data_IF_097949690550
#
_entry.id   IF_097949690550
#
_cell.length_a   1.000
_cell.length_b   1.000
_cell.length_c   1.000
_cell.angle_alpha   90.00
_cell.angle_beta   90.00
_cell.angle_gamma   90.00
#
_symmetry.space_group_name_H-M   'P 1'
#
loop_
_entity.id
_entity.type
_entity.pdbx_description
1 polymer ?
#
# COMPACT_ATOMS: atom_id res chain seq x y z
N UNK A 1 -41.47 17.57 -16.60
CA UNK A 1 -40.77 16.96 -15.93
C UNK A 1 -41.09 15.98 -14.76
N UNK A 2 -42.02 15.25 -15.22
CA UNK A 2 -42.88 14.33 -13.84
C UNK A 2 -42.83 12.81 -14.67
N UNK A 3 -42.30 12.84 -16.13
CA UNK A 3 -42.49 11.10 -16.29
C UNK A 3 -40.96 10.44 -16.37
N UNK A 4 -39.92 11.69 -15.51
CA UNK A 4 -38.26 10.81 -15.78
C UNK A 4 -38.50 10.79 -14.44
N UNK A 5 -39.79 11.10 -13.38
CA UNK A 5 -39.26 10.42 -11.81
C UNK A 5 -39.64 9.13 -11.46
N UNK A 6 -40.09 8.67 -12.43
CA UNK A 6 -41.12 7.38 -12.37
C UNK A 6 -39.84 5.95 -12.78
N UNK A 7 -38.59 6.50 -13.19
CA UNK A 7 -37.58 5.28 -13.94
C UNK A 7 -36.78 5.01 -12.85
N UNK A 8 -37.00 5.62 -11.58
CA UNK A 8 -35.66 5.77 -10.58
C UNK A 8 -36.43 4.69 -9.26
N UNK A 9 -37.50 4.37 -9.63
CA UNK A 9 -38.28 3.47 -8.15
C UNK A 9 -37.97 2.03 -8.67
N UNK A 10 -37.27 1.51 -9.54
CA UNK A 10 -37.98 0.00 -10.11
C UNK A 10 -36.30 -0.86 -9.97
N UNK A 11 -35.47 0.12 -9.52
CA UNK A 11 -33.87 -0.64 -8.90
C UNK A 11 -33.71 -0.69 -7.61
N UNK A 12 -34.81 -0.44 -6.55
CA UNK A 12 -34.46 -0.59 -5.00
C UNK A 12 -34.94 -1.93 -4.42
N UNK A 13 -35.37 -3.53 -5.54
CA UNK A 13 -36.10 -4.61 -4.65
C UNK A 13 -34.79 -5.92 -5.50
N UNK A 14 -33.54 -5.88 -5.02
CA UNK A 14 -32.97 -7.23 -5.46
C UNK A 14 -32.43 -7.32 -3.48
N UNK A 15 -33.53 -8.12 -2.91
CA UNK A 15 -33.03 -8.45 -1.56
C UNK A 15 -32.13 -9.64 -1.69
N UNK A 16 -31.15 -9.67 -1.29
CA UNK A 16 -29.99 -11.14 -1.11
C UNK A 16 -30.94 -12.14 -0.72
N UNK A 17 -31.10 -13.07 -1.06
CA UNK A 17 -31.57 -14.22 -0.85
C UNK A 17 -30.62 -14.73 0.35
N UNK A 18 -30.38 -14.69 1.50
CA UNK A 18 -29.29 -15.24 2.30
C UNK A 18 -29.16 -17.33 2.28
N UNK A 19 -28.58 -17.62 1.63
CA UNK A 19 -28.43 -19.16 0.85
C UNK A 19 -27.91 -19.58 2.86
N UNK A 20 -28.58 -19.63 3.36
CA UNK A 20 -28.03 -20.84 4.59
C UNK A 20 -27.62 -22.13 4.36
N UNK A 21 -26.24 -22.25 4.66
CA UNK A 21 -25.97 -23.34 4.19
C UNK A 21 -25.57 -24.87 5.36
N UNK A 22 -26.31 -25.64 4.56
CA UNK A 22 -26.21 -27.11 5.24
C UNK A 22 -24.41 -27.76 5.92
N UNK A 23 -24.32 -27.92 7.73
CA UNK A 23 -23.67 -28.22 8.12
C UNK A 23 -23.32 -29.45 8.75
N UNK A 24 -22.72 -30.03 9.24
CA UNK A 24 -22.43 -31.30 10.23
C UNK A 24 -21.93 -31.46 11.13
N UNK A 25 -21.31 -31.61 12.25
CA UNK A 25 -20.42 -31.28 13.58
C UNK A 25 -19.99 -32.32 13.77
N UNK A 26 -18.77 -32.89 13.39
CA UNK A 26 -18.02 -34.25 14.15
C UNK A 26 -17.93 -34.12 15.74
N UNK A 27 -17.84 -35.48 16.67
CA UNK A 27 -18.07 -35.32 17.80
C UNK A 27 -16.41 -35.01 18.03
N UNK A 28 -16.29 -33.70 19.32
CA UNK A 28 -14.93 -33.58 19.34
C UNK A 28 -13.87 -34.72 20.01
N UNK A 29 -12.78 -34.78 19.27
CA UNK A 29 -11.98 -35.73 19.77
C UNK A 29 -10.78 -35.29 20.93
N UNK A 30 -11.52 -36.09 22.23
CA UNK A 30 -10.95 -35.85 23.68
C UNK A 30 -9.70 -35.95 23.70
N UNK A 31 -9.12 -34.87 24.37
CA UNK A 31 -7.24 -35.18 24.87
C UNK A 31 -7.77 -35.05 26.07
N UNK A 32 -7.15 -36.11 27.34
CA UNK A 32 -7.30 -35.24 29.08
C UNK A 32 -8.79 -35.24 29.73
N UNK A 33 -9.99 -35.33 28.81
CA UNK A 33 -11.16 -35.18 28.31
C UNK A 33 -11.96 -36.71 28.62
N UNK A 34 -12.97 -36.69 29.30
CA UNK A 34 -13.87 -38.34 29.21
C UNK A 34 -14.59 -38.23 27.80
N UNK A 35 -14.98 -38.87 27.08
CA UNK A 35 -15.84 -39.07 25.90
C UNK A 35 -16.95 -38.39 25.95
N UNK A 36 -17.84 -38.84 26.87
CA UNK A 36 -18.88 -38.59 27.15
C UNK A 36 -19.34 -37.07 27.23
N UNK A 37 -17.95 -36.49 28.51
CA UNK A 37 -18.23 -35.22 28.66
C UNK A 37 -17.88 -34.18 27.07
N UNK A 38 -16.88 -34.74 25.77
CA UNK A 38 -16.77 -34.34 24.64
C UNK A 38 -17.74 -34.62 23.81
N UNK A 39 -18.28 -35.68 23.78
CA UNK A 39 -19.84 -35.52 23.16
C UNK A 39 -20.84 -34.41 23.52
N UNK A 40 -20.91 -34.41 25.06
CA UNK A 40 -22.11 -33.55 25.26
C UNK A 40 -21.56 -31.72 25.17
N UNK A 41 -20.29 -31.50 25.05
CA UNK A 41 -19.84 -30.25 24.91
C UNK A 41 -20.09 -30.24 23.17
N UNK A 42 -20.33 -31.49 22.00
CA UNK A 42 -20.25 -31.60 20.68
C UNK A 42 -21.76 -31.32 20.64
N UNK A 43 -22.70 -31.91 21.44
CA UNK A 43 -24.06 -31.61 21.07
C UNK A 43 -24.45 -29.62 21.68
N UNK A 44 -23.68 -29.40 22.82
CA UNK A 44 -23.88 -27.64 23.06
C UNK A 44 -23.23 -27.06 21.70
N UNK A 45 -22.26 -27.40 21.26
CA UNK A 45 -21.79 -26.67 19.95
C UNK A 45 -22.75 -26.50 19.13
N UNK A 46 -23.35 -27.74 18.65
CA UNK A 46 -24.31 -28.38 17.20
C UNK A 46 -25.47 -27.02 17.73
N UNK A 47 -25.87 -27.23 19.23
CA UNK A 47 -27.14 -26.19 19.07
C UNK A 47 -26.88 -24.83 19.17
N UNK A 48 -25.66 -24.53 19.74
CA UNK A 48 -25.10 -22.70 19.42
C UNK A 48 -24.89 -22.77 18.15
N UNK A 49 -24.16 -23.62 17.30
CA UNK A 49 -24.11 -23.41 15.58
C UNK A 49 -25.73 -22.82 14.94
N UNK A 50 -26.67 -23.82 15.32
CA UNK A 50 -28.01 -23.70 14.77
C UNK A 50 -28.86 -22.15 15.59
N UNK A 51 -28.57 -21.84 16.53
CA UNK A 51 -28.65 -20.55 17.23
C UNK A 51 -28.71 -19.16 16.35
N UNK A 52 -27.37 -19.52 15.88
CA UNK A 52 -26.72 -18.34 15.14
C UNK A 52 -27.64 -18.15 14.18
N UNK A 53 -28.42 -18.83 13.54
CA UNK A 53 -28.93 -18.79 12.18
C UNK A 53 -28.50 -18.98 10.64
N UNK A 54 -27.40 -18.74 11.02
CA UNK A 54 -26.44 -19.27 9.78
C UNK A 54 -26.29 -20.10 8.85
N UNK A 55 -26.76 -21.39 9.80
CA UNK A 55 -26.36 -22.96 8.98
C UNK A 55 -27.53 -23.56 9.80
N UNK A 56 -28.04 -24.21 8.56
CA UNK A 56 -28.81 -25.13 8.66
C UNK A 56 -28.04 -26.68 9.33
N UNK A 57 -27.85 -27.21 10.64
CA UNK A 57 -27.13 -28.15 11.24
C UNK A 57 -27.98 -29.62 11.10
N UNK A 58 -27.12 -30.27 10.78
CA UNK A 58 -27.38 -31.92 10.75
C UNK A 58 -27.34 -32.37 12.01
N UNK A 59 -28.63 -32.72 12.58
CA UNK A 59 -28.73 -33.90 13.46
C UNK A 59 -27.86 -34.96 13.72
N UNK A 60 -27.03 -34.96 15.33
CA UNK A 60 -26.50 -36.11 15.71
C UNK A 60 -27.17 -37.16 15.19
N UNK A 61 -28.02 -37.85 15.45
CA UNK A 61 -28.77 -39.34 14.78
C UNK A 61 -29.13 -39.40 13.36
N UNK A 62 -28.92 -38.52 12.71
CA UNK A 62 -29.34 -38.51 11.81
C UNK A 62 -27.88 -38.56 10.43
N UNK A 63 -27.21 -38.09 11.29
CA UNK A 63 -25.51 -38.68 10.78
C UNK A 63 -24.73 -39.51 11.25
N UNK A 64 -25.27 -40.30 12.62
CA UNK A 64 -24.99 -41.89 12.83
C UNK A 64 -25.84 -42.90 12.05
N UNK A 65 -26.84 -42.32 11.41
CA UNK A 65 -27.79 -43.76 10.92
C UNK A 65 -27.03 -43.81 9.46
N UNK A 66 -26.26 -42.87 8.26
CA UNK A 66 -25.85 -42.47 7.39
C UNK A 66 -24.54 -43.02 7.54
N UNK A 67 -23.34 -42.78 8.36
CA UNK A 67 -22.62 -43.43 8.26
C UNK A 67 -22.44 -45.00 9.14
N UNK A 68 -23.30 -45.57 9.52
CA UNK A 68 -23.45 -46.53 10.00
C UNK A 68 -23.98 -47.55 8.73
N UNK A 69 -24.63 -47.14 8.09
CA UNK A 69 -24.81 -47.51 6.66
C UNK A 69 -23.91 -47.80 5.58
N UNK A 70 -23.16 -46.90 5.65
CA UNK A 70 -21.99 -46.80 5.32
C UNK A 70 -20.50 -47.69 5.57
N UNK A 71 -20.51 -47.88 6.75
CA UNK A 71 -19.59 -48.89 7.59
C UNK A 71 -18.58 -47.44 7.97
N UNK A 72 -18.69 -46.87 8.19
CA UNK A 72 -17.73 -45.50 8.91
C UNK A 72 -17.98 -45.12 10.38
N UNK A 73 -16.41 -45.45 10.80
CA UNK A 73 -16.79 -45.07 12.40
C UNK A 73 -16.13 -43.58 12.45
N UNK A 74 -16.82 -43.01 13.22
CA UNK A 74 -16.54 -41.53 13.84
C UNK A 74 -15.34 -41.08 14.47
N UNK A 75 -15.27 -42.37 15.28
CA UNK A 75 -14.25 -42.43 16.41
C UNK A 75 -12.50 -41.80 15.47
N UNK A 76 -11.44 -41.15 15.75
CA UNK A 76 -10.35 -41.15 14.68
C UNK A 76 -10.38 -40.19 13.62
N UNK A 77 -11.75 -39.92 13.23
CA UNK A 77 -11.61 -38.80 11.71
C UNK A 77 -11.10 -37.53 12.43
N UNK A 78 -9.94 -37.27 12.70
CA UNK A 78 -9.33 -36.38 12.71
C UNK A 78 -8.48 -35.21 11.64
N UNK A 79 -8.60 -35.85 10.16
CA UNK A 79 -8.08 -35.08 9.28
C UNK A 79 -8.89 -34.68 8.66
N UNK A 80 -8.50 -33.94 7.32
CA UNK A 80 -9.19 -32.75 6.73
C UNK A 80 -10.13 -33.55 5.80
N UNK A 81 -9.45 -34.62 5.07
CA UNK A 81 -9.81 -35.13 4.51
C UNK A 81 -10.90 -36.77 4.68
N UNK A 82 -10.55 -37.03 6.17
CA UNK A 82 -11.67 -37.35 6.67
C UNK A 82 -12.76 -37.12 6.47
N UNK A 83 -13.18 -35.70 7.25
CA UNK A 83 -14.41 -35.27 7.39
C UNK A 83 -14.85 -34.84 5.77
N UNK A 84 -14.03 -34.56 4.92
CA UNK A 84 -14.70 -34.39 3.42
C UNK A 84 -15.17 -35.67 3.17
N UNK A 85 -14.97 -36.31 3.14
CA UNK A 85 -15.55 -38.06 3.06
C UNK A 85 -16.66 -38.29 3.44
N UNK A 86 -16.57 -37.79 4.94
CA UNK A 86 -17.81 -37.82 5.74
C UNK A 86 -19.05 -36.67 4.99
N UNK A 87 -18.29 -35.46 4.98
CA UNK A 87 -19.02 -34.59 4.42
C UNK A 87 -20.28 -35.24 3.18
N UNK A 88 -19.24 -35.09 2.37
CA UNK A 88 -19.67 -35.75 0.92
C UNK A 88 -20.82 -36.86 1.54
N UNK A 89 -21.01 -37.92 2.29
CA UNK A 89 -21.69 -39.01 2.49
C UNK A 89 -22.80 -38.15 3.07
N UNK A 90 -22.99 -37.63 3.84
CA UNK A 90 -24.24 -36.65 4.51
C UNK A 90 -24.66 -35.18 3.66
N UNK A 91 -23.89 -35.51 2.44
CA UNK A 91 -24.84 -33.92 1.80
C UNK A 91 -24.03 -32.95 1.98
N UNK A 92 -23.82 -32.53 3.07
CA UNK A 92 -23.45 -30.98 3.39
C UNK A 92 -22.26 -30.36 3.22
N UNK A 93 -22.47 -29.22 2.70
CA UNK A 93 -21.67 -27.67 2.24
C UNK A 93 -20.50 -27.38 3.02
N UNK A 94 -20.53 -27.70 4.29
CA UNK A 94 -19.67 -27.65 5.58
C UNK A 94 -19.51 -28.80 6.46
N UNK A 95 -18.22 -28.71 6.80
CA UNK A 95 -18.11 -29.67 8.11
C UNK A 95 -17.38 -29.04 9.20
N UNK A 96 -17.99 -29.64 10.62
CA UNK A 96 -16.48 -28.98 11.71
C UNK A 96 -16.10 -30.39 12.36
N UNK A 97 -15.06 -30.50 12.22
CA UNK A 97 -14.37 -30.92 13.05
C UNK A 97 -13.50 -30.27 14.04
N UNK A 98 -12.68 -31.10 14.92
CA UNK A 98 -11.84 -30.42 16.00
C UNK A 98 -11.72 -30.91 17.32
N UNK A 99 -10.65 -30.53 18.26
CA UNK A 99 -10.42 -31.34 19.21
C UNK A 99 -11.02 -30.80 20.48
N UNK A 100 -10.85 -31.49 22.09
CA UNK A 100 -11.36 -30.98 22.93
C UNK A 100 -10.03 -31.60 24.18
N UNK A 101 -9.22 -30.33 24.66
CA UNK A 101 -8.06 -30.86 25.24
C UNK A 101 -7.91 -30.62 26.84
N UNK A 102 -7.45 -31.07 27.84
CA UNK A 102 -7.99 -30.69 29.14
C UNK A 102 -6.22 -31.41 30.06
N UNK A 103 -5.75 -30.16 30.66
CA UNK A 103 -4.10 -30.57 31.28
C UNK A 103 -4.94 -29.55 32.56
N UNK A 104 -5.15 -29.82 33.75
CA UNK A 104 -5.56 -29.56 35.09
C UNK A 104 -6.63 -28.73 35.09
N UNK A 105 -7.11 -27.55 35.35
CA UNK A 105 -7.55 -26.62 34.71
C UNK A 105 -7.56 -25.54 33.80
N UNK A 106 -7.19 -26.03 32.94
CA UNK A 106 -7.18 -25.99 31.68
C UNK A 106 -7.65 -26.17 30.53
N UNK A 107 -8.76 -25.88 30.32
CA UNK A 107 -9.67 -25.93 28.93
C UNK A 107 -8.61 -25.61 27.64
N UNK A 108 -8.86 -26.70 26.33
CA UNK A 108 -8.22 -26.21 25.21
C UNK A 108 -9.46 -26.91 24.25
N UNK A 109 -10.02 -25.87 23.26
CA UNK A 109 -10.90 -26.03 21.92
C UNK A 109 -10.47 -25.98 21.37
N UNK A 110 -10.78 -26.50 19.60
CA UNK A 110 -9.52 -26.15 18.28
C UNK A 110 -10.71 -27.07 17.51
N UNK A 111 -11.36 -26.14 16.88
CA UNK A 111 -12.53 -26.28 15.98
C UNK A 111 -11.85 -25.93 14.34
N UNK A 112 -12.26 -26.84 13.60
CA UNK A 112 -12.37 -26.75 12.02
C UNK A 112 -13.39 -26.26 11.06
N UNK A 113 -14.18 -25.45 10.57
CA UNK A 113 -14.96 -25.40 9.92
C UNK A 113 -14.54 -26.01 8.30
N UNK A 114 -14.51 -26.84 7.36
CA UNK A 114 -14.40 -27.44 6.45
C UNK A 114 -15.04 -27.20 4.97
N UNK A 115 -14.81 -26.74 4.25
CA UNK A 115 -15.87 -26.62 3.02
C UNK A 115 -15.53 -28.08 2.36
N UNK A 116 -16.67 -28.42 2.12
CA UNK A 116 -17.16 -30.23 1.77
C UNK A 116 -16.13 -30.55 0.15
N UNK A 117 -16.77 -29.10 -0.63
CA UNK A 117 -16.57 -29.28 -2.20
C UNK A 117 -15.14 -28.98 -2.80
N UNK A 118 -14.51 -28.12 -1.94
CA UNK A 118 -13.17 -27.69 -1.96
C UNK A 118 -12.21 -28.59 -1.17
N UNK A 119 -12.71 -29.27 -0.49
CA UNK A 119 -11.85 -29.92 0.75
C UNK A 119 -10.78 -29.01 1.26
N UNK A 120 -11.06 -27.66 1.57
CA UNK A 120 -10.24 -26.85 2.24
C UNK A 120 -10.50 -25.80 3.61
N UNK A 121 -10.25 -26.02 4.67
CA UNK A 121 -10.42 -25.25 5.82
C UNK A 121 -11.04 -23.73 5.98
N UNK A 122 -11.99 -23.24 5.85
CA UNK A 122 -12.74 -22.12 6.30
C UNK A 122 -12.73 -21.44 6.99
N UNK A 123 -12.44 -22.10 8.33
CA UNK A 123 -11.81 -21.31 9.66
C UNK A 123 -11.65 -21.75 10.97
N UNK A 124 -10.65 -21.59 11.36
CA UNK A 124 -10.81 -21.86 12.85
C UNK A 124 -11.08 -21.47 13.86
N UNK A 125 -11.25 -21.89 15.39
CA UNK A 125 -11.82 -21.55 16.17
C UNK A 125 -11.16 -22.34 17.24
N UNK A 126 -10.58 -21.70 17.93
CA UNK A 126 -9.70 -21.95 19.19
C UNK A 126 -9.69 -21.48 20.35
N UNK A 127 -10.31 -21.83 21.35
CA UNK A 127 -10.04 -21.22 22.99
C UNK A 127 -9.79 -22.08 23.87
N UNK A 128 -8.62 -21.22 24.61
CA UNK A 128 -7.62 -22.07 25.99
C UNK A 128 -9.02 -20.76 27.15
N UNK A 129 -8.94 -22.30 27.87
CA UNK A 129 -9.76 -21.31 29.30
C UNK A 129 -9.61 -22.29 30.74
N UNK A 130 -8.96 -20.97 31.76
CA UNK A 130 -9.33 -22.23 32.78
C UNK A 130 -10.19 -21.60 33.50
N UNK A 131 -10.52 -22.89 34.20
CA UNK A 131 -11.90 -22.67 34.90
C UNK A 131 -12.55 -24.14 34.97
N UNK A 132 -14.15 -23.97 35.34
CA UNK A 132 -14.85 -25.73 35.36
C UNK A 132 -15.25 -25.63 33.50
N UNK A 133 -15.47 -27.28 33.71
CA UNK A 133 -16.38 -27.35 32.49
C UNK A 133 -17.85 -26.87 32.29
N UNK A 134 -18.24 -26.23 33.41
CA UNK A 134 -19.69 -25.67 33.34
C UNK A 134 -19.50 -24.32 32.64
N UNK A 135 -18.24 -23.40 33.08
CA UNK A 135 -17.63 -22.38 32.22
C UNK A 135 -17.66 -22.72 30.86
N UNK A 136 -17.05 -23.95 30.51
CA UNK A 136 -16.94 -24.03 28.94
C UNK A 136 -18.51 -24.42 28.59
N UNK A 137 -18.94 -24.98 28.83
CA UNK A 137 -20.05 -25.71 27.95
C UNK A 137 -20.86 -24.27 28.23
N UNK A 138 -20.94 -22.83 29.03
CA UNK A 138 -21.78 -21.83 29.60
C UNK A 138 -21.01 -20.50 28.21
N UNK A 139 -19.76 -20.57 28.34
CA UNK A 139 -19.06 -19.36 27.81
C UNK A 139 -18.65 -19.88 26.57
N UNK A 140 -17.16 -20.68 26.49
CA UNK A 140 -16.61 -21.06 25.65
C UNK A 140 -17.14 -21.93 24.41
N UNK A 141 -18.12 -22.49 24.47
CA UNK A 141 -19.07 -23.27 23.95
C UNK A 141 -19.17 -22.05 22.80
N UNK A 142 -20.56 -21.18 23.52
CA UNK A 142 -21.16 -20.24 22.47
C UNK A 142 -20.40 -19.14 22.11
N UNK A 143 -18.64 -18.79 22.45
CA UNK A 143 -18.12 -17.97 21.97
C UNK A 143 -17.36 -18.68 20.67
N UNK A 144 -16.90 -20.17 20.38
CA UNK A 144 -16.43 -20.75 19.54
C UNK A 144 -17.42 -20.91 18.63
N UNK A 145 -18.83 -20.85 18.62
CA UNK A 145 -19.77 -21.48 17.70
C UNK A 145 -20.22 -20.06 16.90
N UNK A 146 -20.32 -18.78 17.75
CA UNK A 146 -20.19 -17.81 17.12
C UNK A 146 -18.97 -17.15 16.21
N UNK A 147 -17.78 -17.40 16.65
CA UNK A 147 -16.48 -17.47 15.64
C UNK A 147 -16.92 -18.21 14.50
N UNK A 148 -17.16 -19.51 14.47
CA UNK A 148 -17.10 -19.99 13.50
C UNK A 148 -18.49 -19.68 12.58
N UNK A 149 -19.33 -19.09 12.75
CA UNK A 149 -20.65 -18.75 12.01
C UNK A 149 -20.85 -17.32 11.53
N UNK A 150 -19.50 -16.57 12.29
CA UNK A 150 -19.16 -15.40 11.36
C UNK A 150 -18.53 -15.40 9.92
N UNK A 151 -19.18 -14.57 9.24
CA UNK A 151 -18.91 -14.62 7.49
C UNK A 151 -17.24 -14.38 7.66
N UNK A 152 -16.57 -15.05 6.78
CA UNK A 152 -15.32 -15.35 6.40
C UNK A 152 -14.72 -13.68 6.15
N UNK A 153 -13.62 -13.10 7.05
CA UNK A 153 -12.50 -12.74 6.56
C UNK A 153 -11.32 -13.60 6.34
N UNK A 154 -11.15 -13.74 5.28
CA UNK A 154 -10.55 -15.22 4.76
C UNK A 154 -8.77 -14.56 5.46
N UNK A 155 -8.22 -15.57 6.35
CA UNK A 155 -7.14 -15.58 6.92
C UNK A 155 -7.05 -16.84 6.55
N UNK A 156 -5.36 -17.53 5.98
CA UNK A 156 -4.29 -18.40 6.05
C UNK A 156 -3.30 -17.87 6.35
N UNK A 157 -2.66 -18.56 6.97
CA UNK A 157 -2.10 -19.39 7.63
C UNK A 157 -0.94 -19.55 9.04
N UNK A 158 -1.11 -19.28 10.42
CA UNK A 158 0.17 -19.33 11.49
C UNK A 158 0.34 -20.95 12.33
N UNK A 159 1.47 -21.18 12.44
CA UNK A 159 2.07 -22.20 13.08
C UNK A 159 2.24 -21.49 14.29
N UNK A 160 2.30 -21.59 15.51
CA UNK A 160 2.78 -20.62 16.88
C UNK A 160 3.99 -21.08 17.25
N UNK A 161 4.46 -20.16 18.07
CA UNK A 161 4.56 -19.35 18.93
C UNK A 161 5.81 -18.09 18.91
N UNK A 162 5.18 -17.03 18.19
CA UNK A 162 6.11 -15.58 19.04
C UNK A 162 5.22 -14.72 19.40
N UNK A 163 5.03 -13.55 20.47
CA UNK A 163 4.63 -12.74 21.32
C UNK A 163 3.32 -11.81 20.99
N UNK A 164 2.88 -11.46 21.97
CA UNK A 164 1.48 -10.25 21.42
C UNK A 164 2.33 -9.15 20.01
N UNK A 165 1.54 -9.23 19.22
CA UNK A 165 1.32 -7.99 18.48
C UNK A 165 -0.29 -7.94 17.84
N UNK A 166 -1.04 -7.38 18.01
CA UNK A 166 -2.09 -6.70 17.82
C UNK A 166 -2.39 -6.65 16.40
N UNK A 167 -3.30 -7.55 15.78
CA UNK A 167 -2.99 -7.65 14.45
C UNK A 167 -4.25 -6.38 13.40
N UNK A 168 -4.25 -5.38 13.35
CA UNK A 168 -4.80 -4.73 12.08
C UNK A 168 -4.51 -5.75 10.48
N UNK A 169 -5.98 -5.82 10.28
CA UNK A 169 -6.05 -6.00 9.06
C UNK A 169 -4.99 -5.48 7.98
N UNK A 170 -4.40 -6.38 7.04
CA UNK A 170 -3.31 -6.05 6.49
C UNK A 170 -3.83 -6.13 4.74
N UNK A 171 -4.05 -4.85 4.47
CA UNK A 171 -4.47 -4.89 2.76
C UNK A 171 -3.21 -5.29 2.17
N UNK A 172 -3.16 -5.90 1.29
CA UNK A 172 -1.99 -6.59 0.23
C UNK A 172 -1.42 -4.99 -0.30
N UNK A 173 -2.23 -4.54 -1.16
CA UNK A 173 -1.57 -3.57 -2.18
C UNK A 173 -2.32 -1.90 -1.58
N UNK A 174 -1.62 -0.94 -1.61
CA UNK A 174 -2.76 0.59 -2.08
C UNK A 174 -1.64 1.19 -2.83
N UNK A 175 -2.71 2.27 -3.35
CA UNK A 175 -2.45 3.11 -4.24
C UNK A 175 -2.32 4.41 -3.42
N UNK A 176 -1.72 5.33 -3.65
CA UNK A 176 -1.34 6.82 -3.03
C UNK A 176 -1.05 7.69 -3.98
N UNK A 177 -2.06 8.99 -4.17
CA UNK A 177 -1.65 9.89 -4.61
C UNK A 177 -1.35 11.01 -3.93
N UNK A 178 -0.68 11.79 -4.05
CA UNK A 178 0.20 12.76 -3.48
C UNK A 178 0.77 14.24 -4.02
N UNK A 179 0.19 15.30 -3.56
CA UNK A 179 0.62 16.81 -3.92
C UNK A 179 1.80 17.09 -3.05
N UNK A 180 2.75 17.62 -3.89
CA UNK A 180 3.77 18.08 -2.76
C UNK A 180 4.49 19.38 -2.92
N UNK A 181 5.31 20.45 -2.47
CA UNK A 181 6.36 21.28 -2.41
C UNK A 181 7.60 20.61 -2.28
N UNK A 182 8.61 20.46 -3.34
CA UNK A 182 9.96 20.23 -3.06
C UNK A 182 11.08 21.56 -3.72
N UNK A 183 11.97 21.96 -2.11
CA UNK A 183 12.91 22.72 -2.32
C UNK A 183 14.24 21.90 -2.97
N UNK A 184 14.42 22.11 -3.84
CA UNK A 184 15.66 21.56 -4.30
C UNK A 184 17.57 22.51 -4.37
N UNK A 185 18.33 22.30 -3.78
CA UNK A 185 19.59 22.96 -3.13
C UNK A 185 20.18 22.50 -4.64
N UNK A 186 19.99 24.34 -5.22
CA UNK A 186 20.93 24.29 -6.39
C UNK A 186 22.33 25.22 -6.26
N UNK A 187 23.32 24.70 -6.11
CA UNK A 187 24.58 25.37 -6.09
C UNK A 187 25.31 25.33 -7.18
N UNK A 188 25.44 26.18 -7.92
CA UNK A 188 26.17 26.63 -9.03
C UNK A 188 27.81 26.54 -8.53
N UNK A 189 28.39 25.93 -8.94
CA UNK A 189 29.91 26.10 -9.57
C UNK A 189 30.05 27.42 -10.40
N UNK A 190 29.78 28.11 -10.58
CA UNK A 190 29.43 29.28 -11.38
C UNK A 190 31.73 28.92 -11.98
N UNK A 191 31.11 28.80 -13.14
CA UNK A 191 32.82 28.32 -13.78
C UNK A 191 33.25 29.49 -14.25
N UNK A 192 34.60 29.93 -13.93
CA UNK A 192 35.54 30.80 -14.14
C UNK A 192 34.82 32.40 -14.94
N UNK A 193 34.10 31.82 -16.40
CA UNK A 193 33.42 32.71 -17.17
C UNK A 193 32.27 33.47 -16.70
N UNK A 194 31.53 32.91 -15.66
CA UNK A 194 30.60 33.57 -15.48
C UNK A 194 31.20 34.64 -14.32
N UNK A 195 32.66 34.54 -13.39
CA UNK A 195 32.55 35.34 -12.43
C UNK A 195 32.97 36.40 -13.35
N UNK A 196 34.32 36.21 -14.06
CA UNK A 196 34.59 36.88 -15.33
C UNK A 196 33.70 38.35 -16.20
N UNK A 197 32.52 37.27 -16.68
CA UNK A 197 31.46 38.24 -16.84
C UNK A 197 30.51 39.17 -15.75
N UNK A 198 30.35 38.49 -15.29
CA UNK A 198 29.42 39.64 -14.02
C UNK A 198 30.63 40.75 -13.13
N UNK A 199 31.69 40.41 -13.24
CA UNK A 199 32.68 41.49 -12.97
C UNK A 199 32.90 42.85 -13.63
N UNK A 200 32.36 42.36 -15.09
CA UNK A 200 32.45 43.72 -16.23
C UNK A 200 30.80 44.05 -16.71
N UNK A 201 29.83 42.73 -16.48
CA UNK A 201 28.38 43.68 -17.09
C UNK A 201 27.14 43.72 -17.00
N UNK A 202 27.12 42.45 -15.73
CA UNK A 202 25.22 42.30 -15.71
C UNK A 202 25.72 41.42 -13.61
N UNK A 203 24.98 41.69 -13.35
CA UNK A 203 24.33 40.88 -12.14
C UNK A 203 23.00 40.14 -12.56
N UNK A 204 24.06 39.35 -12.83
CA UNK A 204 22.94 38.03 -12.58
C UNK A 204 22.55 37.08 -11.36
N UNK A 205 21.48 37.83 -10.99
CA UNK A 205 20.99 37.41 -9.85
C UNK A 205 20.23 35.67 -9.96
N UNK A 206 20.42 35.33 -9.23
CA UNK A 206 19.97 33.99 -8.94
C UNK A 206 19.10 33.49 -8.00
N UNK A 207 17.76 33.67 -7.81
CA UNK A 207 17.12 33.20 -6.88
C UNK A 207 16.98 31.88 -5.94
N UNK A 208 16.84 32.09 -5.23
CA UNK A 208 16.22 30.65 -4.21
C UNK A 208 15.07 29.74 -4.78
N UNK A 209 15.02 28.83 -5.45
CA UNK A 209 14.44 28.38 -6.50
C UNK A 209 13.00 27.89 -5.56
N UNK A 210 12.03 28.64 -5.81
CA UNK A 210 10.78 28.09 -4.89
C UNK A 210 9.97 26.91 -4.87
N UNK A 211 9.24 25.98 -3.83
CA UNK A 211 8.69 24.83 -3.77
C UNK A 211 8.21 24.67 -5.61
N UNK A 212 8.72 23.52 -5.97
CA UNK A 212 7.87 22.84 -7.11
C UNK A 212 6.88 21.89 -6.78
N UNK A 213 5.75 22.02 -8.07
CA UNK A 213 4.50 21.18 -7.97
C UNK A 213 5.39 19.92 -8.05
N UNK A 214 5.32 18.79 -7.11
CA UNK A 214 5.15 17.56 -7.14
C UNK A 214 3.95 16.63 -7.35
N UNK A 215 3.60 15.88 -8.32
CA UNK A 215 2.82 14.86 -8.55
C UNK A 215 3.78 13.59 -8.78
N UNK A 216 3.06 12.59 -8.02
CA UNK A 216 3.50 11.45 -7.32
C UNK A 216 2.70 10.67 -7.33
N UNK A 217 2.45 9.31 -7.91
CA UNK A 217 1.94 8.06 -7.61
C UNK A 217 2.92 7.10 -6.76
N UNK A 218 2.58 6.52 -5.65
CA UNK A 218 3.38 5.40 -5.15
C UNK A 218 2.02 4.34 -4.99
N UNK A 219 2.91 2.74 -5.37
CA UNK A 219 2.37 1.40 -4.54
C UNK A 219 3.06 1.09 -3.97
N UNK A 220 2.49 0.61 -2.81
CA UNK A 220 2.91 -0.28 -1.39
C UNK A 220 2.30 -1.64 -1.72
N UNK A 221 2.93 -2.72 -1.22
CA UNK A 221 2.89 -3.40 -0.77
C UNK A 221 3.42 -3.99 0.70
N UNK A 222 2.35 -4.63 1.61
CA UNK A 222 2.75 -4.83 3.12
C UNK A 222 3.65 -5.99 2.89
N UNK A 223 4.67 -6.01 3.36
CA UNK A 223 5.61 -7.92 3.94
C UNK A 223 4.73 -7.87 5.07
N UNK A 224 4.79 -7.40 6.22
CA UNK A 224 4.44 -7.75 7.65
C UNK A 224 3.77 -6.70 8.33
N UNK A 225 3.42 -6.94 9.46
CA UNK A 225 2.96 -5.64 10.60
C UNK A 225 3.36 -4.77 10.52
N UNK A 226 4.49 -4.26 10.60
CA UNK A 226 5.17 -3.02 10.51
C UNK A 226 6.23 -3.05 9.80
N UNK A 227 6.15 -3.39 8.77
CA UNK A 227 6.92 -3.23 6.92
C UNK A 227 6.14 -3.23 5.64
N UNK A 228 5.83 -2.46 5.19
CA UNK A 228 5.41 -2.11 3.36
C UNK A 228 6.96 -1.56 2.42
N UNK A 229 6.82 -2.58 1.36
CA UNK A 229 7.35 -2.21 0.30
C UNK A 229 6.85 -0.91 -0.58
N UNK A 230 7.44 -0.25 -0.66
CA UNK A 230 7.21 1.13 -1.84
C UNK A 230 7.72 0.87 -3.13
N UNK A 231 6.84 1.93 -4.03
CA UNK A 231 7.63 1.98 -5.37
C UNK A 231 6.87 3.01 -6.18
N UNK A 232 7.34 3.88 -6.70
CA UNK A 232 6.68 5.30 -7.02
C UNK A 232 7.25 5.71 -8.40
N UNK A 233 6.41 6.68 -9.15
CA UNK A 233 7.18 7.86 -9.91
C UNK A 233 6.74 9.42 -9.04
N UNK A 234 8.04 10.07 -9.47
CA UNK A 234 7.97 11.37 -8.62
C UNK A 234 7.84 12.33 -10.22
N UNK A 235 7.38 13.02 -10.31
CA UNK A 235 7.36 13.87 -11.36
C UNK A 235 7.53 15.66 -10.61
N UNK A 236 8.67 16.03 -10.59
CA UNK A 236 8.75 17.61 -9.90
C UNK A 236 9.37 18.64 -11.30
N UNK A 237 8.16 19.43 -11.42
CA UNK A 237 8.65 20.45 -12.27
C UNK A 237 9.03 21.67 -11.88
N UNK A 238 9.76 22.41 -12.41
CA UNK A 238 10.42 23.57 -12.09
C UNK A 238 10.28 24.55 -13.18
N UNK A 239 9.46 25.29 -13.60
CA UNK A 239 9.36 26.75 -14.60
C UNK A 239 10.57 27.43 -13.91
N UNK A 240 11.54 27.26 -15.34
CA UNK A 240 11.83 29.22 -14.83
C UNK A 240 13.02 29.95 -14.22
N UNK A 241 13.99 28.28 -13.50
CA UNK A 241 14.93 28.91 -12.11
C UNK A 241 15.49 30.24 -12.42
N UNK A 242 16.41 30.97 -13.56
CA UNK A 242 16.51 32.23 -13.86
C UNK A 242 16.63 32.46 -15.46
N UNK A 243 16.26 33.67 -15.73
CA UNK A 243 15.90 34.52 -16.60
C UNK A 243 16.83 35.08 -17.58
N UNK A 244 17.63 35.69 -18.14
CA UNK A 244 18.51 36.13 -18.48
C UNK A 244 17.98 37.20 -19.68
N UNK A 245 18.26 38.23 -19.54
CA UNK A 245 17.97 39.54 -21.00
C UNK A 245 18.58 40.60 -20.99
N UNK A 246 19.24 40.71 -22.38
CA UNK A 246 19.62 41.89 -22.70
C UNK A 246 19.28 42.44 -23.54
N UNK A 247 19.48 43.69 -23.84
CA UNK A 247 19.00 44.57 -24.73
C UNK A 247 20.03 45.48 -25.32
N UNK A 248 19.87 45.61 -26.62
CA UNK A 248 20.96 46.26 -27.24
C UNK A 248 22.46 46.31 -27.31
N UNK A 249 22.75 45.08 -27.63
CA UNK A 249 24.11 45.12 -27.40
C UNK A 249 25.11 44.46 -28.72
N UNK A 250 26.63 44.02 -28.80
CA UNK A 250 27.28 43.13 -29.54
C UNK A 250 27.62 42.18 -29.42
N UNK A 251 27.77 40.97 -29.80
CA UNK A 251 28.71 40.17 -29.52
C UNK A 251 29.70 39.51 -30.87
N UNK A 252 31.16 39.74 -30.84
CA UNK A 252 31.32 39.92 -31.92
C UNK A 252 31.18 40.72 -33.56
N UNK A 253 31.28 40.26 -34.90
CA UNK A 253 30.48 40.60 -35.56
C UNK A 253 28.80 41.46 -35.61
N UNK A 254 28.16 40.31 -34.65
CA UNK A 254 26.50 40.63 -34.76
C UNK A 254 26.34 41.55 -33.63
N UNK A 255 24.96 42.68 -33.69
CA UNK A 255 24.46 43.68 -33.41
C UNK A 255 23.12 42.79 -32.91
N UNK A 256 22.72 42.53 -31.57
CA UNK A 256 21.27 42.02 -31.06
C UNK A 256 20.78 43.13 -30.66
N UNK A 257 19.38 43.31 -30.91
CA UNK A 257 18.07 44.26 -30.30
C UNK A 257 17.70 43.91 -28.87
N UNK A 258 17.54 42.56 -28.89
CA UNK A 258 17.43 41.69 -27.63
C UNK A 258 17.77 40.14 -27.71
N UNK A 259 18.03 39.67 -26.31
CA UNK A 259 18.37 38.38 -26.08
C UNK A 259 17.58 37.64 -25.10
N UNK A 260 16.65 37.08 -24.68
CA UNK A 260 16.32 36.18 -23.68
C UNK A 260 16.46 34.82 -23.52
N UNK A 261 17.05 34.45 -22.67
CA UNK A 261 17.55 32.80 -22.11
C UNK A 261 16.72 33.02 -21.16
N UNK A 262 15.96 31.36 -21.39
CA UNK A 262 15.44 31.00 -20.27
C UNK A 262 15.88 29.24 -19.85
N UNK A 263 15.70 28.86 -18.90
CA UNK A 263 16.09 27.71 -19.00
C UNK A 263 15.07 26.79 -17.49
N UNK A 264 14.57 25.60 -18.42
CA UNK A 264 13.41 25.01 -17.44
C UNK A 264 13.66 23.34 -16.83
N UNK A 265 14.16 23.07 -15.83
CA UNK A 265 13.81 21.81 -15.27
C UNK A 265 12.61 21.01 -14.90
N UNK A 266 12.66 19.67 -15.06
CA UNK A 266 12.33 18.75 -15.04
C UNK A 266 12.50 17.86 -14.51
N UNK A 267 12.63 17.21 -12.91
CA UNK A 267 13.06 16.20 -12.41
C UNK A 267 11.90 15.05 -12.08
N UNK A 268 12.53 14.19 -12.99
CA UNK A 268 11.85 12.88 -12.66
C UNK A 268 11.95 11.26 -11.86
N UNK A 269 11.75 10.82 -10.75
CA UNK A 269 12.20 10.02 -9.88
C UNK A 269 11.67 8.57 -9.81
N UNK A 270 12.42 7.64 -10.49
CA UNK A 270 11.32 6.38 -10.54
C UNK A 270 12.24 5.48 -9.08
N UNK A 271 11.70 5.12 -8.35
CA UNK A 271 12.03 4.46 -6.67
C UNK A 271 11.51 3.15 -6.48
N UNK A 272 11.83 2.31 -5.36
CA UNK A 272 11.80 1.60 -4.64
C UNK A 272 12.63 1.50 -3.47
N UNK A 273 11.32 1.18 -2.58
CA UNK A 273 11.61 1.61 -1.01
C UNK A 273 11.63 0.75 0.11
N UNK A 274 11.26 1.04 1.61
CA UNK A 274 11.30 0.22 2.24
C UNK A 274 10.60 0.48 3.70
N UNK A 275 9.14 0.94 3.83
CA UNK A 275 8.89 1.65 5.41
C UNK A 275 8.94 0.78 6.49
N UNK A 276 9.15 0.78 7.35
CA UNK A 276 8.65 0.66 8.74
C UNK A 276 7.86 1.62 9.38
N UNK A 277 6.79 0.79 9.73
CA UNK A 277 5.33 1.47 10.13
C UNK A 277 5.22 1.44 11.74
N UNK A 278 5.27 2.11 12.65
CA UNK A 278 4.99 2.21 14.38
C UNK A 278 3.66 2.39 14.28
N UNK A 279 2.78 1.18 14.45
CA UNK A 279 1.46 2.25 15.07
C UNK A 279 1.54 3.06 16.16
N UNK A 280 0.90 3.84 15.94
CA UNK A 280 0.59 4.59 17.94
C UNK A 280 -0.45 4.75 18.02
N UNK A 281 -1.67 4.29 17.36
CA UNK A 281 -2.97 3.82 17.57
C UNK A 281 -3.70 2.92 16.74
N UNK A 282 -5.41 3.17 16.85
CA UNK A 282 -6.32 2.42 16.02
C UNK A 282 -6.09 3.67 14.68
N UNK A 283 -5.95 4.38 14.86
CA UNK A 283 -6.00 5.16 13.06
C UNK A 283 -4.82 5.98 12.96
N UNK A 284 -3.42 6.11 13.63
CA UNK A 284 -2.57 6.69 13.78
C UNK A 284 -1.49 5.87 13.57
N UNK A 285 -0.77 6.08 12.49
CA UNK A 285 0.86 5.03 12.17
C UNK A 285 2.08 6.20 11.71
N UNK A 286 3.31 6.03 12.37
CA UNK A 286 4.35 6.67 12.24
C UNK A 286 5.37 5.86 11.56
N UNK A 287 5.46 6.70 10.12
CA UNK A 287 6.26 5.78 9.07
C UNK A 287 7.82 6.43 8.78
N UNK A 288 8.42 5.29 8.86
CA UNK A 288 9.86 5.68 8.32
C UNK A 288 10.57 4.93 7.24
N UNK A 289 11.01 5.30 6.64
CA UNK A 289 11.11 4.77 5.31
C UNK A 289 12.91 5.16 4.60
N UNK A 290 13.13 4.53 3.67
CA UNK A 290 14.20 4.72 2.68
C UNK A 290 14.13 3.59 1.82
N UNK A 291 14.49 4.62 0.38
CA UNK A 291 14.42 4.04 -0.97
C UNK A 291 15.73 4.51 -1.68
N UNK A 292 15.72 3.41 -2.43
CA UNK A 292 16.90 4.18 -3.86
C UNK A 292 16.15 4.19 -5.31
N UNK A 293 16.55 5.32 -5.83
CA UNK A 293 15.82 5.96 -7.04
C UNK A 293 16.90 6.30 -8.02
N UNK A 294 16.45 5.86 -9.33
CA UNK A 294 16.57 6.23 -10.62
C UNK A 294 16.14 7.81 -10.34
N UNK A 295 17.25 8.66 -10.97
CA UNK A 295 16.74 10.52 -10.62
C UNK A 295 17.23 10.94 -12.19
N UNK A 296 16.14 11.28 -12.66
CA UNK A 296 16.59 11.86 -14.00
C UNK A 296 16.38 13.27 -13.85
N UNK A 297 16.88 14.13 -14.95
CA UNK A 297 17.19 15.48 -14.80
C UNK A 297 16.59 15.95 -16.82
N UNK A 298 15.93 16.54 -16.79
CA UNK A 298 15.73 16.87 -17.69
C UNK A 298 15.63 18.59 -17.84
N UNK A 299 17.11 19.17 -18.70
CA UNK A 299 17.20 20.63 -18.66
C UNK A 299 16.45 20.92 -20.04
N UNK A 300 15.68 22.15 -20.18
CA UNK A 300 14.81 22.54 -21.52
C UNK A 300 15.62 24.12 -21.34
N UNK A 301 16.71 24.54 -22.48
CA UNK A 301 16.83 26.13 -23.24
C UNK A 301 16.33 26.65 -24.03
N UNK A 302 15.71 27.78 -23.61
CA UNK A 302 14.50 28.74 -24.66
C UNK A 302 15.71 29.65 -24.78
N UNK A 303 16.48 29.97 -26.35
CA UNK A 303 16.89 30.73 -26.65
C UNK A 303 16.21 31.94 -27.61
N UNK A 304 15.42 32.79 -27.04
CA UNK A 304 15.01 34.07 -27.92
C UNK A 304 15.79 35.22 -28.43
N UNK A 305 15.88 35.75 -29.81
CA UNK A 305 16.87 36.83 -29.64
C UNK A 305 16.34 37.48 -30.90
N UNK A 306 16.54 38.38 -31.52
CA UNK A 306 16.68 39.59 -32.08
C UNK A 306 17.68 40.25 -32.66
N UNK A 307 18.96 40.22 -34.32
CA UNK A 307 19.86 41.19 -34.42
C UNK A 307 18.85 42.36 -34.71
N UNK A 308 19.78 43.25 -35.18
CA UNK A 308 19.31 44.43 -35.28
C UNK A 308 19.05 44.54 -36.64
N UNK A 309 17.90 44.99 -37.34
CA UNK A 309 17.50 44.81 -38.44
C UNK A 309 16.86 43.53 -39.21
N UNK A 310 17.20 41.94 -38.25
CA UNK A 310 16.49 41.21 -38.76
C UNK A 310 15.53 40.47 -38.10
N UNK A 311 15.26 39.46 -38.72
CA UNK A 311 13.84 38.81 -37.96
C UNK A 311 13.85 38.30 -36.36
N UNK A 312 13.33 38.02 -35.76
CA UNK A 312 12.86 37.16 -34.15
C UNK A 312 13.45 35.34 -34.77
N UNK A 313 14.62 35.48 -34.28
CA UNK A 313 15.07 34.11 -33.92
C UNK A 313 14.57 33.03 -32.25
N UNK A 314 14.24 32.03 -32.65
CA UNK A 314 13.88 31.28 -31.20
C UNK A 314 14.82 29.61 -31.48
N UNK A 315 15.71 29.16 -30.51
CA UNK A 315 16.00 28.00 -30.26
C UNK A 315 16.02 27.61 -29.47
N UNK A 316 15.40 26.25 -28.59
CA UNK A 316 14.89 25.33 -27.64
C UNK A 316 16.09 24.39 -28.12
N UNK A 317 16.91 23.60 -27.24
CA UNK A 317 17.94 22.93 -26.44
C UNK A 317 17.42 21.84 -25.39
N UNK A 318 17.18 21.00 -25.76
CA UNK A 318 16.44 19.91 -24.72
C UNK A 318 17.79 18.49 -24.03
N UNK A 319 18.24 18.96 -23.03
CA UNK A 319 19.41 17.43 -22.43
C UNK A 319 18.74 17.16 -21.29
N UNK A 320 19.05 15.79 -21.53
CA UNK A 320 18.32 14.37 -20.06
C UNK A 320 19.79 14.08 -19.36
N UNK A 321 19.67 13.56 -18.22
CA UNK A 321 21.19 13.32 -17.51
C UNK A 321 20.32 12.56 -16.75
N UNK A 322 21.11 11.47 -15.90
CA UNK A 322 20.30 10.48 -15.22
C UNK A 322 21.44 9.83 -14.07
N UNK A 323 20.99 9.77 -13.08
CA UNK A 323 22.20 9.00 -12.14
C UNK A 323 21.27 8.90 -10.57
N UNK A 324 21.38 8.14 -9.87
CA UNK A 324 21.02 7.47 -8.15
C UNK A 324 20.73 8.82 -7.40
N UNK A 325 19.57 8.21 -6.77
CA UNK A 325 19.28 9.05 -5.56
C UNK A 325 19.07 8.06 -4.29
N UNK A 326 18.83 8.82 -3.25
CA UNK A 326 18.52 7.87 -2.25
C UNK A 326 17.40 8.91 -1.27
N UNK A 327 16.90 8.39 -1.37
CA UNK A 327 14.90 9.05 -0.69
C UNK A 327 15.09 8.71 0.68
N UNK A 328 14.88 9.28 1.95
CA UNK A 328 14.38 9.20 3.14
C UNK A 328 13.38 9.64 3.14
N UNK A 329 12.32 8.98 4.33
CA UNK A 329 11.05 9.36 4.41
C UNK A 329 10.81 9.50 5.65
N UNK A 330 10.21 10.29 6.71
CA UNK A 330 9.46 10.23 7.88
C UNK A 330 8.39 11.00 7.66
N UNK A 331 7.25 10.15 8.06
CA UNK A 331 6.08 10.25 7.85
C UNK A 331 5.02 9.94 9.20
N UNK A 332 3.06 10.37 8.68
CA UNK A 332 2.68 10.01 9.52
C UNK A 332 1.04 9.76 8.22
N UNK A 333 0.38 8.51 9.06
CA UNK A 333 -0.86 8.04 8.25
C UNK A 333 -1.56 7.74 9.40
N UNK A 334 -2.53 8.48 9.01
CA UNK A 334 -4.48 8.89 9.68
C UNK A 334 -5.41 7.87 8.69
N UNK A 335 -5.81 7.08 9.48
CA UNK A 335 -7.15 6.24 8.72
C UNK A 335 -8.04 6.70 8.88
N UNK A 336 -8.47 7.00 8.12
CA UNK A 336 -10.04 7.72 8.03
C UNK A 336 -11.38 6.49 8.13
N UNK A 337 -10.84 6.14 7.75
CA UNK A 337 -11.58 4.46 7.11
C UNK A 337 -10.85 3.09 6.98
N UNK A 338 -11.43 1.94 7.11
CA UNK A 338 -11.23 0.64 6.55
C UNK A 338 -9.82 0.62 5.11
N UNK A 339 -10.61 1.20 4.45
CA UNK A 339 -9.76 1.31 2.86
C UNK A 339 -9.20 2.99 2.70
N UNK A 340 -9.30 3.84 3.41
CA UNK A 340 -8.95 4.98 3.01
C UNK A 340 -7.72 5.83 3.82
N UNK A 341 -6.75 6.17 3.72
CA UNK A 341 -5.93 6.97 5.05
C UNK A 341 -5.65 8.28 3.88
N UNK A 342 -5.18 9.81 4.73
CA UNK A 342 -4.77 10.83 4.86
C UNK A 342 -3.32 10.70 5.07
N UNK A 343 -2.11 10.83 4.51
CA UNK A 343 -0.84 11.07 4.81
C UNK A 343 -0.20 12.25 4.87
N UNK A 344 0.95 12.46 5.80
CA UNK A 344 1.69 13.74 5.27
C UNK A 344 3.31 13.21 5.64
N UNK A 345 4.06 13.23 4.27
CA UNK A 345 5.36 12.88 4.87
C UNK A 345 6.24 14.00 4.16
N UNK A 346 7.63 13.96 4.55
CA UNK A 346 8.58 14.88 4.37
C UNK A 346 10.10 13.62 3.86
N UNK A 347 9.97 13.94 2.85
CA UNK A 347 10.89 13.01 1.96
C UNK A 347 12.24 13.52 1.75
N UNK A 348 12.93 13.71 2.73
CA UNK A 348 14.24 14.30 1.87
C UNK A 348 15.14 12.80 0.87
N UNK A 349 15.62 13.99 -0.03
CA UNK A 349 16.22 13.50 -1.34
C UNK A 349 17.36 13.51 -1.53
N UNK A 350 18.36 12.89 -1.44
CA UNK A 350 19.64 12.88 -1.34
C UNK A 350 20.17 12.52 -2.75
N UNK A 351 20.16 13.27 -3.70
CA UNK A 351 21.14 13.16 -5.22
C UNK A 351 22.38 13.21 -5.87
N UNK A 352 23.32 12.23 -6.54
CA UNK A 352 24.24 12.81 -6.55
C UNK A 352 24.58 13.65 -7.71
N UNK A 353 25.45 14.70 -7.87
CA UNK A 353 25.35 16.01 -8.73
C UNK A 353 25.33 15.19 -10.08
N UNK A 354 24.26 16.21 -10.81
CA UNK A 354 24.28 15.88 -12.13
C UNK A 354 25.82 16.75 -12.92
N UNK A 355 26.92 15.96 -13.62
CA UNK A 355 27.68 16.62 -14.60
C UNK A 355 26.63 16.99 -15.86
N UNK A 356 26.31 18.47 -15.79
CA UNK A 356 26.22 19.44 -17.06
C UNK A 356 26.89 19.67 -17.95
N UNK A 357 28.29 19.66 -18.31
CA UNK A 357 29.02 20.01 -19.12
C UNK A 357 29.51 19.24 -19.70
N UNK A 358 28.89 19.62 -20.87
CA UNK A 358 28.76 19.11 -22.61
C UNK A 358 30.22 19.49 -23.33
N UNK A 359 31.07 19.21 -23.76
CA UNK A 359 31.98 19.23 -24.39
C UNK A 359 31.67 19.41 -26.19
N UNK A 360 30.71 19.02 -26.53
CA UNK A 360 29.94 19.86 -27.95
C UNK A 360 29.19 20.93 -27.56
N UNK A 361 29.18 21.90 -27.83
CA UNK A 361 28.85 23.24 -28.03
C UNK A 361 28.30 23.51 -29.46
N UNK A 362 26.77 23.65 -29.32
CA UNK A 362 26.06 23.93 -29.77
C UNK A 362 25.28 24.75 -29.97
N UNK A 363 25.62 25.94 -28.90
CA UNK A 363 25.13 27.31 -28.98
C UNK A 363 25.73 28.24 -30.04
N UNK A 364 25.21 28.81 -31.03
CA UNK A 364 25.90 29.76 -32.12
C UNK A 364 26.34 31.06 -31.08
N UNK A 365 26.47 30.79 -29.62
CA UNK A 365 27.09 32.23 -28.86
C UNK A 365 28.06 31.38 -28.03
N UNK A 366 29.25 31.54 -28.66
CA UNK A 366 30.39 30.90 -27.60
C UNK A 366 30.81 31.44 -26.92
N UNK A 367 30.75 32.88 -26.28
CA UNK A 367 31.34 33.37 -24.90
C UNK A 367 29.77 33.21 -24.10
N UNK A 368 28.64 32.42 -24.13
CA UNK A 368 27.40 32.46 -23.11
C UNK A 368 27.64 31.11 -23.15
N UNK A 369 27.83 29.93 -24.02
CA UNK A 369 27.68 28.58 -23.61
C UNK A 369 28.34 28.04 -22.27
N UNK A 370 29.08 28.63 -21.30
CA UNK A 370 29.60 28.62 -20.09
C UNK A 370 28.77 28.96 -19.15
N UNK A 371 27.93 30.36 -19.56
CA UNK A 371 27.16 31.15 -18.66
C UNK A 371 25.60 30.11 -18.62
N UNK A 372 25.68 29.15 -19.27
CA UNK A 372 24.32 28.79 -19.75
C UNK A 372 24.52 27.05 -19.01
N UNK A 373 25.11 26.67 -19.49
CA UNK A 373 25.19 25.22 -19.08
C UNK A 373 26.09 25.02 -17.65
N UNK A 374 26.01 25.25 -16.40
CA UNK A 374 26.70 25.37 -14.98
C UNK A 374 27.56 24.07 -15.19
N UNK A 375 28.85 23.83 -14.41
CA UNK A 375 29.26 21.89 -14.75
C UNK A 375 28.62 21.46 -14.00
N UNK A 376 28.41 21.55 -12.63
CA UNK A 376 27.56 20.50 -11.76
C UNK A 376 25.97 21.10 -11.73
N UNK A 377 24.99 20.50 -11.27
CA UNK A 377 23.88 20.68 -10.72
C UNK A 377 23.58 19.66 -9.67
N UNK A 378 22.98 19.99 -8.32
CA UNK A 378 22.91 19.37 -6.96
C UNK A 378 21.37 19.29 -7.29
N UNK A 379 20.89 17.87 -7.77
CA UNK A 379 19.63 18.01 -7.43
C UNK A 379 18.19 17.04 -6.13
N UNK A 380 19.41 17.43 -5.36
CA UNK A 380 18.97 16.87 -3.89
C UNK A 380 18.20 17.92 -3.49
N UNK A 381 16.88 17.58 -2.35
CA UNK A 381 16.37 18.76 -1.49
C UNK A 381 15.23 17.93 -0.96
N UNK A 382 14.24 18.76 -0.23
CA UNK A 382 13.40 18.10 0.44
C UNK A 382 11.77 18.05 -0.22
N UNK A 383 11.20 16.87 -0.15
CA UNK A 383 9.88 17.05 -0.43
C UNK A 383 9.04 16.87 0.84
N UNK A 384 7.92 17.90 0.75
CA UNK A 384 6.55 17.90 1.66
C UNK A 384 5.50 17.30 1.09
N UNK A 385 4.84 16.52 1.46
CA UNK A 385 3.77 15.78 0.47
C UNK A 385 2.53 15.36 1.17
N UNK A 386 1.14 16.23 1.04
CA UNK A 386 -0.13 15.57 1.54
C UNK A 386 -0.52 14.83 0.64
N UNK A 387 -1.13 13.59 0.81
CA UNK A 387 -2.46 12.74 0.02
C UNK A 387 -2.92 12.20 0.60
N UNK A 388 -3.53 11.16 0.07
CA UNK A 388 -4.96 10.14 -0.47
C UNK A 388 -4.58 9.30 -0.56
N UNK A 389 -4.61 7.92 0.18
CA UNK A 389 -4.39 6.22 0.17
C UNK A 389 -5.69 5.79 -0.07
N UNK A 390 -5.94 4.83 -1.01
CA UNK A 390 -6.94 4.17 -1.11
C UNK A 390 -5.97 2.60 -0.94
N UNK A 391 -6.84 2.05 -0.13
CA UNK A 391 -6.34 0.46 0.16
C UNK A 391 -7.40 -0.22 -0.76
N UNK A 392 -6.64 -1.51 -0.92
CA UNK A 392 -7.82 -2.27 -2.28
C UNK A 392 -8.28 -3.78 -1.25
#
# INVERSE_FOLDING_TARGET
MKRLLFLLMIFGVCYGQENIKNIAVLDLDPTGVDEEQARFLTDRLRAELFKTGTFNVVERDKMNSILQEQGFQQSGCTSVECAVEIGQLLNVREMVAGTLGKIENLYSINLRLIDVEKGTILKTATRDFSGSLSDVLTRVIPDVAKKLAQPEHVAENETAPVEEETNYKYYAWSVQLRYGTANLNYKNDFNDAVKEYNDNHLLIEFDDIPASTVGEIEIYYKISANWRIHSGLNIIRQSAPWKFKMDDFSLGSMQFEKLEIERNFEFTEVFLGLDYIKPLSDKFDLVFGAGLGIYGLKTTLDNRYRLIGGDNQNSNQTKNYTNTALNIRIGFDYRLADKFSIFLYLDPLFAKKFKTEDKQETTLLPDFSAIVYPENIDGSGTLVSLGIGYLF
#
